data_IF_326720436914
#
_entry.id   IF_326720436914
#
_cell.length_a   1.000
_cell.length_b   1.000
_cell.length_c   1.000
_cell.angle_alpha   90.00
_cell.angle_beta   90.00
_cell.angle_gamma   90.00
#
_symmetry.space_group_name_H-M   'P 1'
#
loop_
_entity.id
_entity.type
_entity.pdbx_description
1 polymer ?
#
# COMPACT_ATOMS: atom_id res chain seq x y z
N UNK A 1 -39.52 -62.16 12.07
CA UNK A 1 -38.51 -61.91 13.24
C UNK A 1 -38.85 -60.15 13.35
N UNK A 2 -39.23 -60.39 14.80
CA UNK A 2 -40.33 -59.09 15.67
C UNK A 2 -40.29 -57.86 15.73
N UNK A 3 -41.03 -57.03 15.32
CA UNK A 3 -41.59 -55.72 15.53
C UNK A 3 -42.85 -56.08 16.67
N UNK A 4 -42.36 -55.17 17.68
CA UNK A 4 -43.38 -54.21 18.74
C UNK A 4 -43.32 -52.59 19.17
N UNK A 5 -44.24 -52.66 19.41
CA UNK A 5 -45.12 -51.59 19.65
C UNK A 5 -44.29 -50.37 20.37
N UNK A 6 -44.81 -48.88 20.07
CA UNK A 6 -45.69 -48.45 19.86
C UNK A 6 -46.15 -47.09 20.52
N UNK A 7 -47.30 -45.77 19.47
CA UNK A 7 -47.98 -45.28 20.30
C UNK A 7 -47.14 -43.84 21.00
N UNK A 8 -47.93 -43.11 21.29
CA UNK A 8 -49.16 -41.54 20.34
C UNK A 8 -49.36 -40.40 21.28
N UNK A 9 -49.64 -39.65 21.02
CA UNK A 9 -50.11 -38.53 21.45
C UNK A 9 -49.86 -37.05 20.88
N UNK A 10 -51.82 -36.55 20.76
CA UNK A 10 -51.88 -35.59 19.23
C UNK A 10 -52.05 -34.29 20.42
N UNK A 11 -52.57 -33.06 19.88
CA UNK A 11 -52.59 -31.54 19.57
C UNK A 11 -53.00 -30.56 20.50
N UNK A 12 -53.04 -29.55 20.58
CA UNK A 12 -53.73 -28.19 20.96
C UNK A 12 -53.46 -27.05 21.44
N UNK A 13 -53.53 -25.93 20.86
CA UNK A 13 -53.31 -24.63 21.50
C UNK A 13 -54.59 -24.02 21.65
N UNK A 14 -54.43 -22.29 22.07
CA UNK A 14 -53.65 -21.20 22.34
C UNK A 14 -54.23 -20.19 23.25
N UNK A 15 -53.96 -19.33 23.68
CA UNK A 15 -54.33 -17.88 24.68
C UNK A 15 -53.89 -17.42 25.44
N UNK A 16 -53.67 -16.23 25.49
CA UNK A 16 -52.60 -15.04 26.61
C UNK A 16 -53.95 -14.33 27.54
N UNK A 17 -54.02 -13.60 28.24
CA UNK A 17 -52.96 -12.57 28.37
C UNK A 17 -52.80 -11.68 29.78
N UNK A 18 -51.44 -11.24 30.43
CA UNK A 18 -51.83 -10.27 30.67
C UNK A 18 -50.51 -9.76 32.74
N UNK A 19 -49.68 -9.07 32.37
CA UNK A 19 -49.24 -8.33 33.66
C UNK A 19 -49.55 -8.01 34.75
N UNK A 20 -48.38 -8.15 35.60
CA UNK A 20 -47.77 -7.17 37.00
C UNK A 20 -46.71 -8.29 37.76
N UNK A 21 -45.69 -7.57 38.43
CA UNK A 21 -45.84 -6.23 39.09
C UNK A 21 -44.84 -6.87 40.28
N UNK A 22 -43.69 -6.42 40.48
CA UNK A 22 -43.21 -6.17 41.81
C UNK A 22 -42.24 -7.03 42.93
N UNK A 23 -41.62 -6.92 43.30
CA UNK A 23 -40.94 -7.50 45.05
C UNK A 23 -39.96 -8.77 45.05
N UNK A 24 -38.81 -8.85 45.50
CA UNK A 24 -37.42 -8.00 46.32
C UNK A 24 -36.60 -8.67 46.16
N UNK A 25 -35.49 -8.05 46.29
CA UNK A 25 -34.23 -8.46 46.74
C UNK A 25 -33.18 -7.61 47.43
N UNK A 26 -33.74 -7.14 49.20
CA UNK A 26 -33.08 -6.98 49.93
C UNK A 26 -31.61 -7.19 50.18
N UNK A 27 -30.65 -6.05 49.76
CA UNK A 27 -29.24 -6.34 50.49
C UNK A 27 -28.55 -4.90 50.89
N UNK A 28 -28.17 -4.65 51.61
CA UNK A 28 -28.15 -3.05 52.40
C UNK A 28 -26.71 -2.30 51.95
N UNK A 29 -27.17 -0.97 51.99
CA UNK A 29 -26.46 -0.03 52.01
C UNK A 29 -25.40 0.19 53.31
N UNK A 30 -23.88 -0.18 52.86
CA UNK A 30 -23.05 0.11 54.14
C UNK A 30 -22.03 1.59 53.15
N UNK A 31 -22.15 2.58 53.94
CA UNK A 31 -20.93 3.86 53.80
C UNK A 31 -19.76 3.36 53.90
N UNK A 32 -19.07 4.22 52.69
CA UNK A 32 -17.68 4.13 53.05
C UNK A 32 -16.98 4.67 51.85
N UNK A 33 -17.13 6.29 51.97
CA UNK A 33 -15.86 7.06 51.55
C UNK A 33 -14.99 6.53 50.35
N UNK A 34 -14.85 6.64 49.40
CA UNK A 34 -13.74 6.66 48.22
C UNK A 34 -13.75 8.31 47.73
N UNK A 35 -13.44 9.09 48.02
CA UNK A 35 -12.81 9.53 46.62
C UNK A 35 -13.16 9.86 44.74
N UNK A 36 -13.88 10.51 44.37
CA UNK A 36 -14.11 11.20 43.27
C UNK A 36 -12.60 11.45 42.46
N UNK A 37 -11.82 10.86 41.68
CA UNK A 37 -10.99 11.19 41.31
C UNK A 37 -11.30 10.74 39.86
N UNK A 38 -11.70 11.93 39.18
CA UNK A 38 -12.13 12.07 37.56
C UNK A 38 -10.22 12.71 36.99
N UNK A 39 -9.24 11.80 36.84
CA UNK A 39 -8.15 11.99 36.46
C UNK A 39 -8.07 11.38 35.00
N UNK A 40 -8.76 11.95 33.75
CA UNK A 40 -9.22 11.38 32.99
C UNK A 40 -7.77 12.21 31.80
N UNK A 41 -6.21 12.22 32.33
CA UNK A 41 -5.16 12.74 32.27
C UNK A 41 -4.48 12.08 31.33
N UNK A 42 -4.37 11.69 30.32
CA UNK A 42 -3.24 11.30 29.15
C UNK A 42 -3.60 11.72 27.67
N UNK A 43 -3.87 12.60 27.78
CA UNK A 43 -3.97 13.49 26.07
C UNK A 43 -2.94 12.79 25.34
N UNK A 44 -3.19 11.95 24.32
CA UNK A 44 -2.25 11.62 23.16
C UNK A 44 -1.64 13.01 22.65
N UNK A 45 -1.12 14.11 23.14
CA UNK A 45 -0.77 15.19 21.75
C UNK A 45 -0.20 14.11 20.45
N UNK A 46 -0.98 14.67 19.84
CA UNK A 46 -0.90 14.38 18.38
C UNK A 46 0.11 15.26 18.08
N UNK A 47 1.40 14.94 18.50
CA UNK A 47 3.22 15.47 18.32
C UNK A 47 3.11 14.57 16.58
N UNK A 48 2.03 15.73 15.73
CA UNK A 48 2.45 15.55 14.20
C UNK A 48 3.25 16.74 14.52
N UNK A 49 4.72 16.84 14.89
CA UNK A 49 5.84 17.86 14.36
C UNK A 49 5.71 17.47 12.84
N UNK A 50 5.35 18.56 11.98
CA UNK A 50 6.11 18.94 10.88
C UNK A 50 7.46 18.43 10.65
N UNK A 51 7.54 16.98 10.18
CA UNK A 51 8.99 16.66 9.77
C UNK A 51 9.41 17.98 8.52
N UNK A 52 10.41 18.47 9.70
CA UNK A 52 11.36 19.55 9.95
C UNK A 52 12.32 18.84 7.92
N UNK A 53 12.33 19.90 7.02
CA UNK A 53 12.25 18.90 5.31
C UNK A 53 13.95 18.64 5.63
N UNK A 54 13.58 17.33 6.37
CA UNK A 54 15.27 16.65 6.37
C UNK A 54 15.91 16.43 4.89
N UNK A 55 17.56 17.00 4.96
CA UNK A 55 17.91 17.15 3.97
C UNK A 55 18.40 15.69 3.44
N UNK A 56 18.10 14.99 2.66
CA UNK A 56 18.15 13.69 1.76
C UNK A 56 19.81 13.05 2.08
N UNK A 57 20.15 12.48 2.76
CA UNK A 57 21.31 11.64 2.75
C UNK A 57 21.10 10.46 2.41
N UNK A 58 21.89 10.13 1.18
CA UNK A 58 21.76 8.93 0.24
C UNK A 58 22.96 7.95 0.41
N UNK A 59 21.94 6.84 1.45
CA UNK A 59 22.54 5.40 1.55
C UNK A 59 23.26 4.36 0.42
N UNK A 60 22.43 4.69 -0.56
CA UNK A 60 22.58 3.89 -1.45
C UNK A 60 23.92 4.26 -2.73
N UNK A 61 24.59 3.63 -3.76
CA UNK A 61 25.32 3.74 -4.73
C UNK A 61 24.67 4.75 -4.89
N UNK A 62 23.54 4.38 -5.75
CA UNK A 62 22.97 4.85 -6.60
C UNK A 62 22.50 6.41 -6.69
N UNK A 63 22.07 6.42 -5.21
CA UNK A 63 21.32 7.87 -4.40
C UNK A 63 22.19 9.10 -4.17
N UNK A 64 23.75 8.22 -4.53
CA UNK A 64 24.66 9.41 -4.18
C UNK A 64 24.73 10.03 -5.69
N UNK A 65 24.65 9.34 -7.01
CA UNK A 65 24.76 9.48 -7.96
C UNK A 65 23.91 10.21 -8.65
N UNK A 66 22.49 10.01 -8.11
CA UNK A 66 21.64 10.46 -8.68
C UNK A 66 21.82 12.20 -7.95
N UNK A 67 22.11 12.60 -6.22
CA UNK A 67 22.46 13.87 -5.44
C UNK A 67 23.60 14.72 -6.28
N UNK A 68 24.44 13.96 -6.51
CA UNK A 68 25.62 14.78 -6.97
C UNK A 68 25.31 14.58 -8.76
N UNK A 69 24.21 14.43 -9.33
CA UNK A 69 24.05 14.87 -10.61
C UNK A 69 24.65 14.50 -10.92
N UNK A 70 25.46 12.73 -11.38
CA UNK A 70 25.96 12.27 -12.29
C UNK A 70 24.87 11.57 -13.31
N UNK A 71 23.90 11.17 -13.28
CA UNK A 71 22.52 10.41 -13.41
C UNK A 71 21.66 11.43 -13.80
N UNK A 72 21.11 11.89 -14.92
CA UNK A 72 20.60 12.83 -15.36
C UNK A 72 19.13 12.53 -16.08
N UNK A 73 18.88 11.38 -16.00
CA UNK A 73 17.61 11.37 -16.26
C UNK A 73 17.28 9.26 -15.49
N UNK A 74 15.90 9.37 -15.41
CA UNK A 74 15.49 8.19 -15.09
C UNK A 74 15.41 6.70 -16.13
N UNK A 75 15.85 6.84 -16.96
CA UNK A 75 15.90 6.67 -18.41
C UNK A 75 17.04 5.63 -18.12
N UNK A 76 18.06 6.17 -17.77
CA UNK A 76 19.63 5.64 -17.97
C UNK A 76 19.42 4.67 -16.74
N UNK A 77 18.69 4.75 -15.21
CA UNK A 77 18.30 3.69 -14.77
C UNK A 77 17.73 2.61 -14.94
N UNK A 78 16.55 2.91 -16.17
CA UNK A 78 15.69 1.62 -16.54
C UNK A 78 16.89 1.22 -17.37
N UNK A 79 17.37 1.35 -18.23
CA UNK A 79 18.67 1.36 -19.40
C UNK A 79 19.20 -0.19 -18.83
N UNK A 80 19.98 -0.01 -17.56
CA UNK A 80 20.64 -0.92 -16.82
C UNK A 80 19.88 -1.80 -15.97
N UNK A 81 18.74 -1.40 -15.80
CA UNK A 81 17.72 -2.12 -14.87
C UNK A 81 18.33 -2.47 -13.36
N UNK A 82 18.53 -0.99 -12.57
CA UNK A 82 19.05 -0.90 -11.25
C UNK A 82 17.85 -0.76 -10.56
N UNK A 83 18.04 -1.41 -9.39
CA UNK A 83 16.86 -1.34 -8.22
C UNK A 83 17.06 -0.22 -7.50
N UNK A 84 15.87 0.66 -7.71
CA UNK A 84 15.55 2.01 -6.79
C UNK A 84 15.43 1.16 -5.34
N UNK A 85 15.97 1.51 -4.57
CA UNK A 85 15.41 1.40 -3.17
C UNK A 85 15.06 2.38 -2.19
N UNK A 86 15.27 3.69 -2.55
CA UNK A 86 15.00 4.99 -2.46
C UNK A 86 13.99 6.05 -2.85
N UNK A 87 13.12 6.19 -2.06
CA UNK A 87 11.59 6.90 -2.86
C UNK A 87 12.42 8.35 -3.30
N UNK A 88 13.33 9.39 -2.35
CA UNK A 88 13.91 10.32 -2.63
C UNK A 88 14.65 10.83 -4.22
N UNK A 89 14.94 9.51 -4.77
CA UNK A 89 15.55 9.24 -6.10
C UNK A 89 14.25 9.60 -6.86
N UNK A 90 12.85 9.31 -7.08
CA UNK A 90 12.29 8.91 -7.86
C UNK A 90 11.58 10.74 -7.59
N UNK A 91 11.39 11.88 -6.51
CA UNK A 91 11.14 12.25 -5.95
C UNK A 91 12.10 13.60 -6.59
N UNK A 92 13.40 13.44 -6.89
CA UNK A 92 14.33 14.15 -7.14
C UNK A 92 14.07 14.47 -8.38
N UNK A 93 13.93 13.37 -9.51
CA UNK A 93 13.31 13.48 -10.85
C UNK A 93 11.77 14.65 -11.48
N UNK A 94 10.87 13.82 -10.45
CA UNK A 94 9.84 13.42 -10.78
C UNK A 94 9.24 14.25 -9.96
N UNK A 95 9.31 14.75 -8.70
CA UNK A 95 8.42 15.19 -7.56
C UNK A 95 7.83 16.53 -8.00
N UNK A 96 7.42 17.30 -8.77
CA UNK A 96 6.83 18.44 -9.34
C UNK A 96 5.57 18.11 -9.97
N UNK A 97 5.95 16.65 -10.87
CA UNK A 97 4.68 16.57 -12.23
C UNK A 97 3.88 14.93 -11.44
N UNK A 98 4.16 14.07 -10.20
CA UNK A 98 4.19 13.14 -9.73
C UNK A 98 2.81 13.54 -9.15
N UNK A 99 1.14 12.88 -9.23
CA UNK A 99 0.30 13.18 -8.92
C UNK A 99 -0.04 11.74 -8.37
N UNK A 100 -0.84 11.95 -6.52
CA UNK A 100 -0.55 10.42 -6.33
C UNK A 100 -2.85 10.68 -5.63
N UNK A 101 -2.87 9.68 -6.35
CA UNK A 101 -3.87 9.20 -6.13
C UNK A 101 -4.09 7.62 -5.35
N UNK A 102 -5.34 8.20 -3.97
CA UNK A 102 -5.50 6.88 -3.07
C UNK A 102 -6.87 6.25 -4.24
N UNK A 103 -6.77 5.08 -4.29
CA UNK A 103 -7.79 4.10 -4.70
C UNK A 103 -8.62 3.72 -4.20
N UNK A 104 -8.36 3.24 -3.40
CA UNK A 104 -9.05 2.50 -2.22
C UNK A 104 -8.51 1.96 -1.08
N UNK A 105 -9.21 2.41 0.30
CA UNK A 105 -8.76 2.16 1.52
C UNK A 105 -9.87 1.08 1.95
N UNK A 106 -9.25 -0.20 2.26
CA UNK A 106 -9.67 -1.48 2.73
C UNK A 106 -8.78 -1.84 4.20
N UNK A 107 -10.20 -1.53 4.93
CA UNK A 107 -9.33 -1.98 6.69
C UNK A 107 -9.47 -3.82 6.47
N UNK A 108 -8.69 -4.24 6.99
CA UNK A 108 -8.64 -5.48 7.14
C UNK A 108 -8.39 -6.01 8.39
N UNK A 109 -8.92 -7.05 8.79
CA UNK A 109 -9.16 -7.60 10.27
C UNK A 109 -8.55 -8.53 10.17
N UNK A 110 -7.60 -8.93 11.45
CA UNK A 110 -7.01 -10.25 11.96
C UNK A 110 -7.83 -10.90 12.90
N UNK A 111 -7.93 -11.60 13.60
CA UNK A 111 -8.76 -12.35 14.43
C UNK A 111 -7.40 -12.76 15.45
N UNK A 112 -8.15 -12.13 16.58
CA UNK A 112 -6.96 -12.35 17.62
C UNK A 112 -7.67 -13.68 18.81
N UNK A 113 -7.39 -14.38 19.51
CA UNK A 113 -7.97 -14.87 21.13
C UNK A 113 -8.52 -13.54 21.94
N UNK A 114 -8.00 -12.38 21.69
CA UNK A 114 -8.62 -11.42 22.36
C UNK A 114 -9.71 -10.29 21.88
N UNK A 115 -10.12 -10.89 20.47
CA UNK A 115 -11.09 -10.19 19.81
C UNK A 115 -10.39 -10.07 18.36
N UNK A 116 -11.04 -8.76 17.75
CA UNK A 116 -10.41 -8.28 16.17
C UNK A 116 -9.51 -7.11 16.09
N UNK A 117 -8.24 -7.44 16.04
CA UNK A 117 -7.63 -6.04 15.65
C UNK A 117 -7.68 -5.99 14.17
N UNK A 118 -8.21 -4.98 14.53
CA UNK A 118 -7.88 -3.88 12.84
C UNK A 118 -6.75 -3.36 12.92
N UNK A 119 -6.10 -3.69 11.10
CA UNK A 119 -5.09 -2.83 11.00
C UNK A 119 -5.61 -2.26 9.13
N UNK A 120 -5.24 -1.24 9.35
CA UNK A 120 -5.44 -0.27 7.85
C UNK A 120 -4.05 -1.01 6.80
N UNK A 121 -4.44 -2.18 6.54
CA UNK A 121 -3.37 -3.08 6.22
C UNK A 121 -4.06 -2.75 4.41
N UNK A 122 -3.18 -2.45 3.72
CA UNK A 122 -3.16 -2.35 2.11
C UNK A 122 -2.64 -3.49 2.01
N UNK A 123 -2.64 -4.87 2.39
CA UNK A 123 -2.34 -5.86 1.45
C UNK A 123 -3.41 -7.09 1.02
N UNK A 124 -3.17 -7.79 -0.44
CA UNK A 124 -4.33 -8.46 -1.08
C UNK A 124 -3.79 -9.43 -1.14
N UNK A 125 -5.05 -10.43 -0.53
CA UNK A 125 -5.04 -12.04 -0.77
C UNK A 125 -5.75 -12.42 -1.26
N UNK A 126 -5.54 -13.17 -2.85
CA UNK A 126 -7.16 -13.81 -3.07
C UNK A 126 -6.82 -15.52 -4.48
N UNK A 127 -7.15 -16.34 -4.49
CA UNK A 127 -6.70 -17.41 -4.73
C UNK A 127 -7.29 -17.33 -6.15
N UNK A 128 -7.73 -15.91 -7.21
CA UNK A 128 -8.18 -15.76 -7.84
C UNK A 128 -7.63 -14.83 -8.84
N UNK A 129 -7.48 -15.17 -10.43
CA UNK A 129 -6.58 -14.61 -11.33
C UNK A 129 -7.27 -13.56 -12.26
N UNK A 130 -7.48 -13.00 -12.01
CA UNK A 130 -7.84 -11.68 -12.79
C UNK A 130 -6.85 -10.98 -13.72
N UNK A 131 -7.12 -11.01 -15.14
CA UNK A 131 -6.77 -10.43 -16.46
C UNK A 131 -6.94 -9.55 -16.90
N UNK A 132 -5.89 -8.56 -16.91
CA UNK A 132 -6.07 -7.58 -17.48
C UNK A 132 -5.46 -7.28 -19.17
N UNK A 133 -6.14 -7.28 -20.31
CA UNK A 133 -6.00 -6.68 -21.78
C UNK A 133 -6.11 -5.64 -22.39
N UNK A 134 -4.91 -4.77 -22.50
CA UNK A 134 -4.40 -3.59 -23.39
C UNK A 134 -5.12 -3.68 -25.34
N UNK A 135 -5.82 -2.78 -25.22
CA UNK A 135 -5.80 -2.96 -26.95
C UNK A 135 -5.88 -1.16 -27.61
N UNK A 136 -4.87 -0.92 -28.11
CA UNK A 136 -4.60 -0.18 -29.13
C UNK A 136 -6.15 0.41 -29.73
N UNK A 137 -6.56 2.05 -28.97
CA UNK A 137 -7.49 1.96 -30.15
C UNK A 137 -7.12 3.73 -30.94
N UNK A 138 -7.94 4.04 -31.88
CA UNK A 138 -7.66 4.77 -32.85
C UNK A 138 -7.61 6.33 -31.86
N UNK A 139 -6.81 7.11 -32.72
CA UNK A 139 -6.49 8.45 -32.04
C UNK A 139 -8.30 9.10 -31.65
N UNK A 140 -8.67 9.80 -30.35
CA UNK A 140 -9.44 10.47 -30.64
C UNK A 140 -10.57 9.39 -29.91
N UNK A 141 -10.50 8.29 -29.85
CA UNK A 141 -11.22 7.36 -29.20
C UNK A 141 -11.46 7.54 -27.43
N UNK A 142 -10.57 7.75 -26.64
CA UNK A 142 -10.24 8.19 -25.31
C UNK A 142 -10.25 6.89 -24.47
N UNK A 143 -10.19 6.85 -22.84
CA UNK A 143 -10.18 5.62 -22.37
C UNK A 143 -11.41 4.70 -22.31
N UNK A 144 -11.67 3.68 -22.38
CA UNK A 144 -12.20 2.88 -22.88
C UNK A 144 -12.11 1.86 -21.75
N UNK A 145 -12.36 2.07 -20.31
CA UNK A 145 -12.26 1.38 -18.84
C UNK A 145 -13.10 1.37 -18.09
N UNK A 146 -13.33 0.23 -16.97
CA UNK A 146 -13.59 0.59 -15.48
C UNK A 146 -12.93 1.87 -14.77
N UNK A 147 -12.99 2.10 -13.92
CA UNK A 147 -12.44 3.53 -12.91
C UNK A 147 -11.12 3.49 -12.49
N UNK A 148 -11.21 1.98 -11.87
CA UNK A 148 -9.38 1.70 -11.43
C UNK A 148 -8.67 1.57 -12.26
N UNK A 149 -8.65 0.88 -13.58
CA UNK A 149 -7.57 0.89 -14.67
C UNK A 149 -7.70 2.23 -16.00
N UNK A 150 -8.74 3.28 -15.31
CA UNK A 150 -8.92 4.20 -15.86
C UNK A 150 -7.97 5.52 -16.14
N UNK A 151 -7.98 5.79 -14.32
CA UNK A 151 -7.07 6.35 -13.34
C UNK A 151 -5.58 5.66 -13.75
N UNK A 152 -5.01 4.62 -13.38
CA UNK A 152 -4.39 3.86 -14.21
C UNK A 152 -3.35 4.25 -15.51
N UNK A 153 -4.04 4.07 -16.29
CA UNK A 153 -3.82 4.84 -18.02
C UNK A 153 -3.75 6.34 -17.86
N UNK A 154 -4.36 7.05 -16.67
CA UNK A 154 -4.32 8.05 -16.86
C UNK A 154 -2.80 8.85 -16.55
N UNK A 155 -2.51 8.46 -15.75
CA UNK A 155 -1.30 8.14 -15.20
C UNK A 155 -0.30 8.01 -15.95
N UNK A 156 -0.42 6.88 -16.09
CA UNK A 156 0.58 6.47 -16.99
C UNK A 156 0.83 7.26 -18.73
N UNK A 157 -0.18 8.44 -18.85
CA UNK A 157 -0.24 9.37 -19.79
C UNK A 157 -0.67 8.21 -21.11
N UNK A 158 -1.42 7.23 -21.12
CA UNK A 158 -2.10 7.17 -22.55
C UNK A 158 -3.72 7.04 -22.78
N UNK A 159 -3.40 7.86 -23.74
CA UNK A 159 -4.69 9.10 -24.32
C UNK A 159 -5.94 7.72 -25.17
N UNK A 160 -5.32 6.82 -25.46
CA UNK A 160 -6.34 6.10 -26.54
C UNK A 160 -6.10 4.54 -26.16
N UNK A 161 -7.20 3.74 -25.56
CA UNK A 161 -6.87 2.19 -25.18
C UNK A 161 -8.16 1.57 -25.33
N UNK A 162 -8.86 0.43 -25.70
CA UNK A 162 -9.87 -0.49 -25.04
C UNK A 162 -8.89 -0.66 -23.96
N UNK A 163 -9.91 -1.58 -23.44
CA UNK A 163 -9.53 -2.69 -22.21
C UNK A 163 -10.30 -3.79 -22.32
N UNK A 164 -10.23 -4.87 -21.81
CA UNK A 164 -10.67 -6.11 -22.03
C UNK A 164 -10.31 -6.26 -20.44
N UNK A 165 -10.72 -6.92 -19.48
CA UNK A 165 -10.86 -7.22 -17.99
C UNK A 165 -11.07 -8.92 -17.88
N UNK A 166 -10.94 -10.25 -17.42
CA UNK A 166 -11.55 -11.42 -17.24
C UNK A 166 -11.01 -11.67 -15.83
N UNK A 167 -12.20 -12.35 -14.79
CA UNK A 167 -11.69 -12.75 -13.48
C UNK A 167 -12.51 -11.62 -12.70
N UNK A 168 -12.65 -11.59 -11.60
CA UNK A 168 -12.98 -11.00 -10.32
C UNK A 168 -12.59 -9.99 -10.13
N UNK A 169 -12.96 -9.00 -11.35
CA UNK A 169 -12.65 -7.43 -11.17
C UNK A 169 -12.82 -6.43 -9.94
N UNK A 170 -14.19 -7.06 -9.14
CA UNK A 170 -14.10 -6.92 -8.18
C UNK A 170 -13.36 -6.94 -6.72
N UNK A 171 -12.04 -7.50 -6.87
CA UNK A 171 -11.26 -7.31 -5.89
C UNK A 171 -10.24 -6.38 -6.53
N UNK A 172 -10.40 -4.71 -6.38
CA UNK A 172 -9.76 -3.45 -7.21
C UNK A 172 -8.36 -3.90 -6.72
N UNK A 173 -7.21 -4.70 -5.75
CA UNK A 173 -6.05 -4.25 -5.55
C UNK A 173 -5.61 -5.45 -6.20
N UNK A 174 -6.28 -6.57 -7.04
CA UNK A 174 -5.58 -7.59 -7.86
C UNK A 174 -5.72 -7.07 -9.05
N UNK A 175 -6.98 -6.07 -9.48
CA UNK A 175 -7.21 -5.45 -10.86
C UNK A 175 -6.75 -4.59 -10.87
N UNK A 176 -6.11 -3.61 -9.93
CA UNK A 176 -5.01 -2.39 -10.18
C UNK A 176 -3.78 -3.15 -10.82
N UNK A 177 -3.45 -4.16 -9.54
CA UNK A 177 -1.96 -5.16 -10.22
C UNK A 177 -1.77 -5.82 -11.46
N UNK A 178 -3.10 -6.15 -12.07
CA UNK A 178 -3.33 -6.43 -13.43
C UNK A 178 -3.20 -5.80 -14.26
N UNK A 179 -3.58 -4.70 -13.90
CA UNK A 179 -3.64 -3.54 -15.15
C UNK A 179 -1.95 -3.04 -15.00
N UNK A 180 -0.97 -2.69 -14.24
CA UNK A 180 -0.12 -2.58 -13.42
C UNK A 180 0.85 -3.40 -14.31
N UNK A 181 0.86 -4.89 -13.80
CA UNK A 181 1.59 -5.77 -15.00
C UNK A 181 1.39 -5.64 -16.70
N UNK A 182 0.04 -5.62 -17.17
CA UNK A 182 0.20 -5.08 -18.50
C UNK A 182 0.80 -3.68 -19.06
N UNK A 183 0.66 -2.68 -18.30
CA UNK A 183 1.47 -1.53 -18.55
C UNK A 183 3.34 -2.00 -18.69
N UNK A 184 3.60 -2.03 -17.28
CA UNK A 184 5.31 -3.23 -17.12
C UNK A 184 5.65 -4.19 -18.49
N UNK A 185 4.81 -4.56 -18.94
CA UNK A 185 5.16 -5.89 -20.29
C UNK A 185 5.00 -5.44 -21.63
N UNK A 186 4.73 -3.83 -21.79
CA UNK A 186 4.57 -3.33 -22.62
C UNK A 186 5.92 -2.98 -23.31
N UNK A 187 7.13 -2.49 -22.94
CA UNK A 187 8.66 -2.56 -22.64
C UNK A 187 9.60 -4.42 -22.95
N UNK A 188 8.45 -5.17 -22.42
CA UNK A 188 8.59 -6.16 -22.61
C UNK A 188 8.83 -7.15 -24.00
N UNK A 189 7.91 -6.48 -24.72
CA UNK A 189 7.35 -6.83 -25.94
C UNK A 189 8.40 -6.44 -26.86
N UNK A 190 8.63 -7.58 -27.59
CA UNK A 190 9.63 -7.09 -28.72
C UNK A 190 9.40 -7.25 -30.30
N UNK A 191 9.18 -5.89 -31.21
CA UNK A 191 8.51 -5.50 -31.72
C UNK A 191 9.73 -5.10 -32.68
N UNK A 192 9.30 -5.46 -34.36
CA UNK A 192 10.76 -5.51 -35.70
C UNK A 192 11.30 -3.93 -35.38
N UNK A 193 11.10 -2.61 -35.05
CA UNK A 193 11.57 -1.39 -35.32
C UNK A 193 12.89 -1.60 -34.01
N UNK A 194 12.60 -2.25 -32.90
CA UNK A 194 13.76 -2.52 -31.73
C UNK A 194 14.69 -3.89 -32.14
N UNK A 195 14.17 -4.34 -33.73
CA UNK A 195 15.59 -5.19 -33.88
C UNK A 195 16.92 -5.09 -34.66
N UNK A 196 17.26 -3.68 -34.20
CA UNK A 196 18.32 -3.38 -34.44
C UNK A 196 19.58 -3.49 -33.40
N UNK A 197 20.77 -3.66 -33.51
CA UNK A 197 21.42 -3.88 -33.03
C UNK A 197 21.72 -2.79 -31.88
N UNK A 198 21.81 -3.36 -30.58
CA UNK A 198 21.45 -2.29 -29.43
C UNK A 198 23.32 -1.85 -29.23
N UNK A 199 23.60 -0.47 -28.94
CA UNK A 199 24.80 -0.24 -28.47
C UNK A 199 25.14 -0.57 -26.90
N UNK A 200 25.95 -1.11 -26.56
CA UNK A 200 26.22 -0.96 -25.33
C UNK A 200 27.26 0.12 -24.21
N UNK A 201 26.45 0.80 -23.52
CA UNK A 201 27.27 1.94 -23.17
C UNK A 201 27.68 1.49 -21.86
N UNK A 202 28.56 2.27 -20.82
CA UNK A 202 29.36 1.34 -20.06
C UNK A 202 28.50 1.67 -19.16
N UNK A 203 28.04 1.05 -17.72
CA UNK A 203 26.98 1.28 -16.79
C UNK A 203 27.23 2.43 -15.79
N UNK A 204 26.25 2.98 -15.03
CA UNK A 204 26.65 4.69 -14.51
C UNK A 204 28.00 3.80 -13.20
N UNK A 205 27.69 2.42 -12.51
CA UNK A 205 28.48 1.94 -11.93
C UNK A 205 29.90 2.17 -12.36
N UNK A 206 30.08 1.56 -13.61
CA UNK A 206 31.32 1.33 -14.20
C UNK A 206 31.92 2.91 -14.60
N UNK A 207 31.33 3.67 -14.90
CA UNK A 207 31.66 5.55 -15.06
C UNK A 207 31.95 5.82 -14.03
N UNK A 208 31.32 5.88 -13.14
CA UNK A 208 31.25 6.63 -11.76
C UNK A 208 32.14 6.04 -11.13
N UNK A 209 32.73 5.11 -11.07
CA UNK A 209 33.54 3.99 -10.35
C UNK A 209 34.58 4.91 -9.04
N UNK A 210 35.28 5.64 -9.93
CA UNK A 210 36.09 6.69 -8.62
C UNK A 210 35.23 7.77 -7.81
N UNK A 211 34.06 8.06 -8.39
CA UNK A 211 33.82 8.85 -7.41
C UNK A 211 32.78 8.29 -6.58
N UNK A 212 32.45 7.25 -6.64
CA UNK A 212 31.44 6.16 -5.44
C UNK A 212 32.90 5.89 -5.01
N UNK A 213 34.06 5.65 -5.03
CA UNK A 213 35.18 5.57 -3.31
C UNK A 213 34.79 6.69 -3.09
N UNK A 214 35.43 8.12 -3.35
CA UNK A 214 35.66 9.45 -2.91
C UNK A 214 34.69 9.90 -2.15
N UNK A 215 33.47 9.70 -2.33
CA UNK A 215 32.19 9.83 -1.62
C UNK A 215 31.91 8.94 -0.62
N UNK A 216 32.09 7.29 -0.63
CA UNK A 216 31.75 6.58 0.19
C UNK A 216 32.95 6.69 1.45
N UNK A 217 34.37 7.25 0.91
CA UNK A 217 35.42 7.80 2.04
C UNK A 217 34.55 8.24 2.54
N UNK A 218 34.65 9.84 2.62
CA UNK A 218 33.92 11.29 3.10
C UNK A 218 32.81 11.04 4.18
N UNK A 219 31.37 10.33 3.83
CA UNK A 219 30.89 9.93 4.40
C UNK A 219 31.28 9.12 5.66
N UNK A 220 31.80 8.30 6.02
CA UNK A 220 32.22 7.65 6.44
C UNK A 220 33.14 8.09 7.83
N UNK A 221 33.89 9.15 7.32
CA UNK A 221 35.06 9.95 8.21
C UNK A 221 33.73 10.86 8.59
N UNK A 222 32.69 11.61 8.08
CA UNK A 222 32.15 12.74 8.87
C UNK A 222 31.16 12.03 10.05
N UNK A 223 30.87 10.48 9.46
CA UNK A 223 30.01 9.83 10.52
C UNK A 223 30.67 9.32 12.10
N UNK A 224 32.15 9.31 11.88
CA UNK A 224 32.94 9.33 12.84
C UNK A 224 33.50 10.44 13.63
N UNK A 225 33.08 11.30 12.48
CA UNK A 225 33.44 13.24 14.02
C UNK A 225 32.23 14.24 13.98
N UNK A 226 30.98 13.22 14.03
CA UNK A 226 30.37 14.05 14.41
C UNK A 226 30.05 14.19 15.90
N UNK A 227 30.32 15.47 16.34
CA UNK A 227 30.53 15.76 18.04
C UNK A 227 29.27 15.19 18.90
N UNK A 228 29.67 14.52 19.73
CA UNK A 228 28.71 14.38 20.97
C UNK A 228 28.58 15.37 21.29
N UNK A 229 27.13 15.87 20.99
CA UNK A 229 26.15 16.74 21.90
C UNK A 229 26.38 16.45 23.27
N UNK A 230 27.34 17.39 23.88
CA UNK A 230 27.12 17.81 25.14
C UNK A 230 25.65 18.31 26.06
N UNK A 231 25.35 17.04 26.11
CA UNK A 231 24.30 17.78 27.39
C UNK A 231 25.03 18.11 28.15
N UNK A 232 24.30 19.52 29.00
CA UNK A 232 24.66 20.52 29.74
C UNK A 232 23.32 20.86 30.35
#
# INVERSE_FOLDING_TARGET
>A
MADDAGAAGGPGGPGGPGIGGHGGFRGGFGSGLWGRGSGCGRGHGARGGKAEDKEWIPVTKLGRLVKDMKIKSLEEIYLFSLPIKESEIIDFFLGASLKDEVLRIMPVQQQTRAGQCTRFKAFVAAVVLCWSHLIPAPRGTGIVSAPVPKNLLMMAGIDDCYTSAKGCTATLGNFAKATFDAISKTYSYLTPDLWKETVFSKSPYQEFTDHLVKTHTRVSVQRTQAPAVATT
#
